data_IF_779271363842
#
_entry.id   IF_779271363842
#
_cell.length_a   1.000
_cell.length_b   1.000
_cell.length_c   1.000
_cell.angle_alpha   90.00
_cell.angle_beta   90.00
_cell.angle_gamma   90.00
#
_symmetry.space_group_name_H-M   'P 1'
#
loop_
_entity.id
_entity.type
_entity.pdbx_description
1 polymer ?
#
# COMPACT_ATOMS: atom_id res chain seq x y z
N UNK A 1 -2.87 -23.61 7.77
CA UNK A 1 -2.47 -22.12 7.77
C UNK A 1 -2.67 -21.26 7.06
N UNK A 2 -3.38 -20.26 7.26
CA UNK A 2 -3.92 -19.23 6.10
C UNK A 2 -4.05 -17.97 6.72
N UNK A 3 -3.16 -18.08 7.74
CA UNK A 3 -3.48 -16.17 8.54
C UNK A 3 -1.83 -15.29 8.00
N UNK A 4 -1.61 -15.61 6.88
CA UNK A 4 0.00 -14.78 6.54
C UNK A 4 -0.12 -13.62 5.70
N UNK A 5 -1.37 -13.36 4.56
CA UNK A 5 -0.96 -12.66 3.14
C UNK A 5 -1.81 -11.16 3.85
N UNK A 6 -2.88 -11.21 4.59
CA UNK A 6 -3.35 -9.74 5.49
C UNK A 6 -2.14 -8.68 6.03
N UNK A 7 -1.77 -9.99 6.72
CA UNK A 7 -1.04 -9.05 7.94
C UNK A 7 0.44 -8.55 6.93
N UNK A 8 0.79 -9.44 6.21
CA UNK A 8 1.72 -9.08 5.26
C UNK A 8 1.65 -7.82 4.69
N UNK A 9 0.60 -7.82 3.56
CA UNK A 9 -0.11 -6.50 2.85
C UNK A 9 0.26 -5.18 3.68
N UNK A 10 -0.82 -5.53 4.80
CA UNK A 10 -0.94 -4.43 5.94
C UNK A 10 0.37 -3.72 6.68
N UNK A 11 1.04 -4.38 6.72
CA UNK A 11 2.58 -3.92 7.05
C UNK A 11 3.63 -3.52 5.56
N UNK A 12 3.47 -4.28 4.55
CA UNK A 12 3.86 -3.36 3.47
C UNK A 12 2.63 -2.14 2.85
N UNK A 13 1.77 -1.90 2.90
CA UNK A 13 1.36 -0.59 2.92
C UNK A 13 1.25 0.77 4.11
N UNK A 14 1.55 0.00 5.27
CA UNK A 14 2.70 1.19 6.52
C UNK A 14 3.79 1.09 5.89
N UNK A 15 4.68 0.74 5.71
CA UNK A 15 5.70 0.68 5.28
C UNK A 15 5.89 1.83 4.01
N UNK A 16 5.21 1.63 2.70
CA UNK A 16 5.12 2.20 1.54
C UNK A 16 4.00 3.87 2.00
N UNK A 17 3.59 3.87 2.66
CA UNK A 17 2.82 5.07 3.28
C UNK A 17 4.01 6.02 4.14
N UNK A 18 4.94 5.37 4.80
CA UNK A 18 6.02 6.24 5.54
C UNK A 18 7.30 6.57 4.44
N UNK A 19 7.28 5.30 3.37
CA UNK A 19 7.99 5.77 2.23
C UNK A 19 7.63 7.03 1.23
N UNK A 20 6.53 6.69 1.38
CA UNK A 20 5.33 7.98 0.60
C UNK A 20 5.86 9.78 1.11
N UNK A 21 5.47 9.62 2.72
CA UNK A 21 5.55 10.77 3.29
C UNK A 21 6.73 11.40 3.43
N UNK A 22 8.27 10.37 3.35
CA UNK A 22 9.36 10.82 3.29
C UNK A 22 9.76 11.33 1.74
N UNK A 23 9.05 10.62 0.78
CA UNK A 23 9.32 11.45 -0.85
C UNK A 23 8.82 12.77 -0.97
N UNK A 24 7.78 12.91 -0.21
CA UNK A 24 7.06 14.06 -0.50
C UNK A 24 7.50 15.15 0.22
N UNK A 25 8.52 14.71 1.43
CA UNK A 25 8.51 16.03 1.98
C UNK A 25 10.16 16.50 1.43
N UNK A 26 10.78 15.45 1.10
CA UNK A 26 12.24 15.50 0.52
C UNK A 26 11.97 15.60 -0.97
N UNK A 27 11.28 15.56 -1.75
CA UNK A 27 11.24 15.91 -3.77
C UNK A 27 9.47 16.83 -3.20
N UNK A 28 9.24 16.66 -2.80
CA UNK A 28 7.60 17.07 -3.39
C UNK A 28 6.57 16.28 -4.49
N UNK A 29 5.25 16.42 -4.09
CA UNK A 29 4.16 15.72 -4.77
C UNK A 29 4.56 15.86 -6.07
N UNK A 30 5.12 16.28 -7.02
CA UNK A 30 4.87 16.57 -8.58
C UNK A 30 6.31 15.92 -8.63
N UNK A 31 7.55 14.89 -8.10
CA UNK A 31 8.66 14.03 -8.06
C UNK A 31 7.98 13.00 -8.63
N UNK A 32 8.39 12.20 -9.69
CA UNK A 32 8.28 11.19 -10.49
C UNK A 32 8.55 10.23 -9.43
N UNK A 33 9.37 9.93 -8.16
CA UNK A 33 9.98 9.01 -7.54
C UNK A 33 8.05 9.30 -6.41
N UNK A 34 8.00 10.08 -6.46
CA UNK A 34 6.29 10.86 -5.09
C UNK A 34 5.30 10.22 -5.52
N UNK A 35 5.33 10.07 -7.38
CA UNK A 35 3.95 9.47 -7.96
C UNK A 35 3.86 8.01 -7.98
N UNK A 36 5.21 7.57 -8.08
CA UNK A 36 5.66 6.34 -8.67
C UNK A 36 5.07 5.37 -7.03
N UNK A 37 5.59 6.26 -6.20
CA UNK A 37 5.32 5.30 -4.78
C UNK A 37 3.42 5.61 -4.34
N UNK A 38 3.11 6.67 -4.40
CA UNK A 38 1.53 6.54 -4.56
C UNK A 38 0.76 5.28 -5.62
N UNK A 39 1.21 5.21 -6.70
CA UNK A 39 0.82 4.24 -7.62
C UNK A 39 0.56 2.75 -6.85
N UNK A 40 1.89 2.90 -6.61
CA UNK A 40 1.97 1.63 -5.92
C UNK A 40 1.65 1.32 -4.21
N UNK A 41 1.53 2.07 -3.59
CA UNK A 41 0.70 2.44 -2.04
C UNK A 41 -0.56 1.82 -2.45
N UNK A 42 -1.51 2.95 -3.34
CA UNK A 42 -2.85 2.77 -4.18
C UNK A 42 -3.00 0.93 -4.54
N UNK A 43 -2.33 0.52 -5.35
CA UNK A 43 -2.37 -0.86 -5.44
C UNK A 43 -2.46 -2.12 -4.29
N UNK A 44 -1.45 -1.92 -3.36
CA UNK A 44 -1.33 -2.85 -2.30
C UNK A 44 -2.93 -2.41 -1.56
N UNK A 45 -3.05 -1.27 -1.40
CA UNK A 45 -4.84 -0.73 -0.81
C UNK A 45 -5.61 -1.50 -1.55
N UNK A 46 -5.55 -1.61 -2.94
CA UNK A 46 -7.01 -2.74 -3.63
C UNK A 46 -6.20 -3.63 -3.38
N UNK A 47 -5.43 -4.20 -3.44
CA UNK A 47 -5.03 -5.98 -3.10
C UNK A 47 -5.78 -6.17 -1.65
N UNK A 48 -5.14 -5.26 -0.76
CA UNK A 48 -5.81 -5.45 0.60
C UNK A 48 -7.23 -5.36 0.36
N UNK A 49 -7.94 -4.69 -0.18
CA UNK A 49 -9.54 -4.41 -0.47
C UNK A 49 -9.97 -5.72 -0.91
N UNK A 50 -9.63 -5.98 -2.04
CA UNK A 50 -9.52 -7.09 -2.37
C UNK A 50 -9.61 -8.72 -1.65
N UNK A 51 -8.71 -8.39 -0.58
CA UNK A 51 -8.78 -9.27 -0.12
C UNK A 51 -9.72 -9.94 0.81
N UNK A 52 -10.02 -8.29 1.36
CA UNK A 52 -11.10 -8.31 2.36
C UNK A 52 -12.32 -8.69 2.42
N UNK A 53 -12.94 -8.37 0.74
CA UNK A 53 -14.11 -8.77 -0.33
C UNK A 53 -14.41 -9.60 -0.31
N UNK A 54 -13.18 -10.50 -0.89
CA UNK A 54 -12.90 -12.08 -1.06
C UNK A 54 -13.72 -13.31 0.16
N UNK A 55 -13.42 -12.87 1.27
CA UNK A 55 -13.76 -13.24 2.72
C UNK A 55 -15.36 -13.33 2.80
N UNK A 56 -15.70 -11.79 2.07
CA UNK A 56 -17.26 -11.77 2.56
C UNK A 56 -18.57 -12.39 1.87
N UNK A 57 -17.90 -13.28 0.65
CA UNK A 57 -18.88 -14.75 0.00
C UNK A 57 -18.93 -16.03 0.28
N UNK A 58 -18.34 -15.82 1.61
CA UNK A 58 -18.20 -17.41 1.92
C UNK A 58 -19.38 -17.77 3.12
#
# INVERSE_FOLDING_TARGET
MEMTNKKTISLEISKEKHKLAVCVENTGLNSNETIKQSQKLDMLITKCQKLKIGEKMK
#
